data_IF_006350745122
#
_entry.id   IF_006350745122
#
_cell.length_a   1.000
_cell.length_b   1.000
_cell.length_c   1.000
_cell.angle_alpha   90.00
_cell.angle_beta   90.00
_cell.angle_gamma   90.00
#
_symmetry.space_group_name_H-M   'P 1'
#
loop_
_entity.id
_entity.type
_entity.pdbx_description
1 polymer ?
#
# COMPACT_ATOMS: atom_id res chain seq x y z
N UNK A 1 -18.48 -47.02 -4.84
CA UNK A 1 -17.05 -46.34 -4.53
C UNK A 1 -17.84 -44.99 -4.39
N UNK A 2 -17.58 -44.28 -2.69
CA UNK A 2 -18.01 -43.14 -2.57
C UNK A 2 -17.64 -41.96 -3.27
N UNK A 3 -17.86 -40.77 -4.03
CA UNK A 3 -17.49 -40.00 -4.37
C UNK A 3 -16.83 -39.05 -3.19
N UNK A 4 -15.73 -38.31 -3.06
CA UNK A 4 -15.60 -37.71 -2.04
C UNK A 4 -16.07 -35.85 -2.44
N UNK A 5 -17.09 -35.68 -1.52
CA UNK A 5 -17.82 -34.37 -1.65
C UNK A 5 -16.72 -33.18 -1.68
N UNK A 6 -16.89 -32.57 -2.85
CA UNK A 6 -15.73 -31.19 -3.00
C UNK A 6 -15.60 -30.30 -1.60
N UNK A 7 -14.26 -30.00 -1.05
CA UNK A 7 -14.55 -29.26 -0.18
C UNK A 7 -13.82 -27.94 -0.42
N UNK A 8 -13.77 -26.66 0.42
CA UNK A 8 -13.15 -25.51 -0.16
C UNK A 8 -11.84 -25.03 1.43
N UNK A 9 -10.45 -25.80 0.84
CA UNK A 9 -9.71 -25.56 1.64
C UNK A 9 -9.29 -24.68 2.50
N UNK A 10 -10.35 -23.38 2.55
CA UNK A 10 -10.00 -22.21 3.29
C UNK A 10 -11.22 -21.83 3.90
N UNK A 11 -12.37 -22.50 3.49
CA UNK A 11 -13.61 -22.28 3.73
C UNK A 11 -14.48 -23.54 4.21
N UNK A 12 -14.29 -24.22 5.97
CA UNK A 12 -14.82 -25.36 6.15
C UNK A 12 -16.29 -25.97 6.01
N UNK A 13 -17.42 -25.26 5.46
CA UNK A 13 -18.42 -25.68 5.25
C UNK A 13 -18.53 -26.72 4.17
N UNK A 14 -18.93 -27.97 3.79
CA UNK A 14 -19.19 -28.96 2.96
C UNK A 14 -20.16 -27.94 2.23
N UNK A 15 -19.85 -27.90 0.70
CA UNK A 15 -21.11 -27.59 -0.20
C UNK A 15 -21.39 -29.16 -0.88
N UNK A 16 -23.49 -28.86 -0.48
CA UNK A 16 -23.94 -30.08 -0.87
C UNK A 16 -23.89 -30.33 -2.42
N UNK A 17 -23.55 -29.42 -3.25
CA UNK A 17 -23.57 -30.11 -4.32
C UNK A 17 -22.54 -29.32 -5.50
N UNK A 18 -21.66 -30.31 -6.18
CA UNK A 18 -20.64 -29.77 -7.32
C UNK A 18 -20.88 -28.44 -8.01
N UNK A 19 -22.66 -28.18 -8.36
CA UNK A 19 -22.63 -26.91 -8.62
C UNK A 19 -22.53 -25.42 -8.34
N UNK A 20 -22.22 -26.01 -6.92
CA UNK A 20 -22.01 -24.92 -5.75
C UNK A 20 -20.55 -24.51 -5.45
N UNK A 21 -19.77 -25.10 -6.06
CA UNK A 21 -18.25 -24.97 -5.98
C UNK A 21 -18.03 -23.73 -6.68
N UNK A 22 -17.95 -23.62 -8.07
CA UNK A 22 -17.85 -22.81 -8.77
C UNK A 22 -18.51 -21.24 -8.68
N UNK A 23 -20.02 -21.39 -7.92
CA UNK A 23 -19.95 -20.01 -7.45
C UNK A 23 -19.30 -19.81 -5.84
N UNK A 24 -19.12 -20.35 -4.76
CA UNK A 24 -18.35 -20.28 -3.76
C UNK A 24 -16.89 -19.84 -4.01
N UNK A 25 -16.06 -20.62 -5.24
CA UNK A 25 -14.63 -20.18 -5.38
C UNK A 25 -15.16 -18.76 -5.62
N UNK A 26 -16.13 -17.87 -6.06
CA UNK A 26 -16.38 -16.31 -6.00
C UNK A 26 -16.30 -15.57 -4.92
N UNK A 27 -16.93 -16.31 -3.97
CA UNK A 27 -18.13 -15.68 -2.85
C UNK A 27 -17.60 -16.24 -1.74
N UNK A 28 -16.33 -17.16 -1.40
CA UNK A 28 -15.87 -17.55 -0.22
C UNK A 28 -14.83 -15.89 0.69
N UNK A 29 -15.10 -15.66 1.27
CA UNK A 29 -15.09 -14.89 2.14
C UNK A 29 -13.16 -14.77 2.51
N UNK A 30 -12.52 -16.27 2.71
CA UNK A 30 -11.32 -16.22 3.05
C UNK A 30 -10.23 -16.32 1.49
N UNK A 31 -11.07 -15.86 0.98
CA UNK A 31 -10.04 -16.07 -0.75
C UNK A 31 -9.83 -14.44 -1.16
N UNK A 32 -10.78 -13.49 -0.27
CA UNK A 32 -10.72 -11.89 -0.70
C UNK A 32 -9.70 -11.43 0.49
N UNK A 33 -8.87 -10.69 0.28
CA UNK A 33 -8.44 -9.14 0.64
C UNK A 33 -8.99 -8.21 0.02
N UNK A 34 -9.00 -7.37 0.85
CA UNK A 34 -9.57 -6.13 0.70
C UNK A 34 -8.36 -4.86 0.90
N UNK A 35 -8.18 -4.24 0.33
CA UNK A 35 -7.31 -2.94 0.55
C UNK A 35 -7.57 -1.81 -0.03
N UNK A 36 -7.25 -0.49 0.22
CA UNK A 36 -7.73 1.02 0.03
C UNK A 36 -6.30 1.66 -0.32
N UNK A 37 -6.85 2.38 -1.59
CA UNK A 37 -5.99 3.41 -2.26
C UNK A 37 -6.37 4.66 -2.16
N UNK A 38 -5.43 5.78 -2.00
CA UNK A 38 -5.50 6.84 -2.42
C UNK A 38 -4.91 7.42 -3.82
N UNK A 39 -6.26 7.83 -4.66
CA UNK A 39 -5.06 7.95 -5.80
C UNK A 39 -4.84 9.61 -5.81
N UNK A 40 -4.07 10.19 -6.80
CA UNK A 40 -3.77 11.22 -6.09
C UNK A 40 -4.59 12.65 -7.07
N UNK A 41 -5.22 11.87 -8.23
CA UNK A 41 -6.09 12.62 -9.08
C UNK A 41 -7.60 13.15 -8.09
N UNK A 42 -7.71 11.99 -7.47
CA UNK A 42 -8.97 11.87 -6.79
C UNK A 42 -8.81 11.92 -5.30
N UNK A 43 -9.63 12.83 -4.66
CA UNK A 43 -9.24 12.69 -3.11
C UNK A 43 -10.19 11.36 -2.02
N UNK A 44 -11.41 10.39 -2.71
CA UNK A 44 -11.60 10.02 -2.18
C UNK A 44 -10.96 8.23 -2.67
N UNK A 45 -10.79 7.96 -1.29
CA UNK A 45 -9.93 6.40 -1.18
C UNK A 45 -10.99 5.42 -2.39
N UNK A 46 -10.27 4.94 -2.99
CA UNK A 46 -10.82 3.41 -3.74
C UNK A 46 -10.49 2.16 -3.18
N UNK A 47 -11.84 1.54 -2.27
CA UNK A 47 -11.19 0.27 -2.30
C UNK A 47 -11.25 -0.75 -3.47
N UNK A 48 -10.13 -2.22 -3.40
CA UNK A 48 -9.73 -3.10 -4.06
C UNK A 48 -10.19 -4.37 -3.70
N UNK A 49 -10.72 -5.26 -3.75
CA UNK A 49 -11.34 -6.45 -3.40
C UNK A 49 -10.08 -7.24 -3.96
N UNK A 50 -9.42 -8.12 -3.58
CA UNK A 50 -8.38 -8.96 -4.55
C UNK A 50 -8.39 -10.45 -4.10
N UNK A 51 -8.78 -10.66 -5.53
CA UNK A 51 -9.36 -12.38 -5.35
C UNK A 51 -7.75 -13.28 -5.20
N UNK A 52 -7.41 -14.57 -4.32
CA UNK A 52 -6.52 -15.18 -4.33
C UNK A 52 -6.41 -15.92 -5.83
N UNK A 53 -5.64 -16.13 -6.69
CA UNK A 53 -5.66 -16.92 -7.96
C UNK A 53 -5.93 -18.29 -7.90
N UNK A 54 -5.74 -18.79 -8.66
CA UNK A 54 -6.30 -20.30 -8.88
C UNK A 54 -4.54 -21.35 -8.34
N UNK A 55 -3.35 -20.49 -7.97
CA UNK A 55 -2.12 -21.56 -7.49
C UNK A 55 -2.34 -20.93 -5.83
N UNK A 56 -3.26 -20.25 -5.03
CA UNK A 56 -3.60 -20.06 -3.63
C UNK A 56 -2.28 -18.68 -3.47
N UNK A 57 -1.82 -17.71 -4.31
CA UNK A 57 -1.50 -16.94 -4.30
C UNK A 57 -2.43 -15.25 -4.62
N UNK A 58 -2.31 -13.97 -3.64
CA UNK A 58 -2.59 -13.09 -3.54
C UNK A 58 -1.38 -12.32 -4.38
N UNK A 59 -1.69 -11.45 -5.72
CA UNK A 59 -1.08 -10.71 -6.37
C UNK A 59 -1.44 -9.24 -6.52
N UNK A 60 -0.05 -8.44 -6.45
CA UNK A 60 -0.32 -6.93 -6.44
C UNK A 60 -1.01 -6.26 -7.63
N UNK A 61 -2.41 -5.95 -7.10
CA UNK A 61 -2.80 -4.73 -8.34
C UNK A 61 -2.31 -3.83 -9.23
N UNK A 62 -1.30 -3.61 -8.48
CA UNK A 62 -0.82 -2.35 -8.90
C UNK A 62 0.34 -2.24 -10.42
N UNK A 63 0.18 -1.89 -10.98
CA UNK A 63 0.91 -1.84 -12.57
C UNK A 63 2.69 -1.90 -12.61
N UNK A 64 3.29 -2.85 -12.90
CA UNK A 64 4.74 -2.97 -12.65
C UNK A 64 5.23 -3.62 -11.28
N UNK A 65 4.27 -4.32 -10.44
CA UNK A 65 4.70 -4.78 -9.14
C UNK A 65 3.73 -6.42 -9.74
N UNK A 66 5.02 -7.22 -9.28
CA UNK A 66 5.30 -8.44 -9.50
C UNK A 66 5.50 -9.58 -8.20
N UNK A 67 5.20 -8.37 -7.40
CA UNK A 67 5.07 -9.37 -5.99
C UNK A 67 3.57 -9.92 -5.73
N UNK A 68 3.71 -11.42 -5.20
CA UNK A 68 3.06 -12.12 -4.93
C UNK A 68 2.72 -12.92 -3.33
N UNK A 69 1.70 -13.02 -2.76
CA UNK A 69 2.18 -13.82 -1.28
C UNK A 69 0.72 -14.46 -0.58
N UNK A 70 1.49 -15.98 -0.37
CA UNK A 70 0.14 -16.72 -0.27
C UNK A 70 -0.56 -16.58 1.32
N UNK A 71 0.01 -16.08 1.95
CA UNK A 71 -0.33 -15.15 3.35
C UNK A 71 -1.10 -13.88 3.15
N UNK A 72 -2.56 -13.70 3.46
CA UNK A 72 -2.74 -12.52 3.61
C UNK A 72 -2.64 -11.09 3.99
N UNK A 73 -1.64 -11.39 5.32
CA UNK A 73 -1.20 -10.00 6.41
C UNK A 73 0.15 -9.15 5.73
N UNK A 74 0.74 -10.72 5.50
CA UNK A 74 2.08 -10.26 4.66
C UNK A 74 1.81 -9.63 3.14
N UNK A 75 0.67 -10.05 2.37
CA UNK A 75 -0.06 -9.41 1.35
C UNK A 75 -0.19 -7.91 1.28
N UNK A 76 -1.24 -7.70 2.63
CA UNK A 76 -2.00 -6.82 3.18
C UNK A 76 -0.74 -5.76 3.19
N UNK A 77 0.30 -6.07 4.02
CA UNK A 77 1.36 -5.35 4.75
C UNK A 77 2.36 -4.72 3.57
N UNK A 78 2.37 -5.44 2.15
CA UNK A 78 2.64 -5.33 1.07
C UNK A 78 2.56 -3.85 0.65
N UNK A 79 1.07 -3.77 0.20
CA UNK A 79 0.26 -3.47 0.26
C UNK A 79 0.24 -1.80 0.65
N UNK A 80 0.16 -1.78 1.94
CA UNK A 80 -0.03 -1.03 2.56
C UNK A 80 1.26 0.20 2.70
N UNK A 81 2.84 -0.54 2.46
CA UNK A 81 3.60 0.13 2.09
C UNK A 81 3.60 0.84 0.96
N UNK A 82 3.09 0.16 -0.03
CA UNK A 82 3.38 0.91 -1.61
C UNK A 82 2.45 2.20 -1.50
N UNK A 83 1.33 1.80 -0.80
CA UNK A 83 0.70 2.94 -0.56
C UNK A 83 0.93 4.20 0.33
N UNK A 84 1.26 3.61 1.03
CA UNK A 84 2.30 4.75 2.49
C UNK A 84 3.51 5.58 1.53
N UNK A 85 4.16 4.89 0.60
CA UNK A 85 5.71 5.14 0.08
C UNK A 85 4.87 6.30 -0.79
N UNK A 86 4.11 5.94 -1.59
CA UNK A 86 3.72 6.66 -2.97
C UNK A 86 3.07 8.36 -1.85
N UNK A 87 2.53 8.49 -0.95
CA UNK A 87 1.95 8.97 0.03
C UNK A 87 3.16 10.31 0.61
N UNK A 88 3.99 9.68 0.63
CA UNK A 88 5.00 10.45 1.73
C UNK A 88 6.24 10.91 0.30
N UNK A 89 6.33 10.34 -0.66
CA UNK A 89 7.14 11.31 -1.80
C UNK A 89 5.87 11.13 -3.32
N UNK A 90 5.48 12.23 -2.93
CA UNK A 90 4.39 12.98 -4.27
C UNK A 90 5.05 12.92 -5.60
N UNK A 91 6.23 13.03 -5.44
CA UNK A 91 7.25 12.89 -6.91
C UNK A 91 7.14 11.34 -7.47
N UNK A 92 7.07 10.47 -6.91
CA UNK A 92 7.25 9.10 -7.55
C UNK A 92 6.05 8.59 -7.99
N UNK A 93 5.56 9.26 -9.49
CA UNK A 93 4.70 7.95 -10.15
C UNK A 93 2.96 7.92 -9.83
N UNK A 94 2.61 8.27 -10.57
CA UNK A 94 0.74 7.83 -10.25
C UNK A 94 0.63 6.34 -10.05
N UNK A 95 0.22 5.83 -8.96
CA UNK A 95 -0.37 4.15 -8.42
C UNK A 95 -1.20 4.19 -10.12
N UNK A 96 -0.82 3.43 -11.25
CA UNK A 96 -1.62 2.66 -12.15
C UNK A 96 -1.71 1.37 -11.33
N UNK A 97 -3.26 1.07 -12.11
CA UNK A 97 -3.67 -0.10 -11.41
C UNK A 97 -3.31 -0.87 -12.73
N UNK A 98 -3.19 -2.45 -12.45
CA UNK A 98 -3.21 -3.70 -13.83
C UNK A 98 -4.64 -3.39 -14.58
N UNK A 99 -4.59 -3.73 -15.66
CA UNK A 99 -5.98 -3.71 -16.71
C UNK A 99 -7.02 -4.47 -16.12
N UNK A 100 -6.58 -5.84 -15.25
CA UNK A 100 -7.52 -7.15 -14.89
C UNK A 100 -8.42 -6.18 -13.66
N UNK A 101 -7.87 -4.54 -12.97
CA UNK A 101 -8.70 -4.12 -11.71
C UNK A 101 -9.49 -3.39 -12.31
N UNK A 102 -11.01 -4.04 -12.65
CA UNK A 102 -12.16 -4.04 -13.12
C UNK A 102 -13.27 -3.63 -11.69
N UNK A 103 -14.16 -2.50 -12.30
CA UNK A 103 -15.34 -1.72 -11.14
C UNK A 103 -16.45 -2.77 -11.25
N UNK A 104 -16.82 -3.35 -10.66
CA UNK A 104 -18.56 -3.89 -10.92
C UNK A 104 -19.30 -2.99 -11.58
N UNK A 105 -19.30 -1.88 -11.38
CA UNK A 105 -20.19 -1.26 -12.30
C UNK A 105 -19.17 0.13 -12.61
N UNK A 106 -19.09 0.64 -14.04
CA UNK A 106 -18.82 1.87 -14.05
C UNK A 106 -18.49 3.28 -13.39
N UNK A 107 -19.02 3.19 -11.70
CA UNK A 107 -19.59 4.38 -10.86
C UNK A 107 -18.89 3.65 -9.61
N UNK A 108 -18.47 2.13 -9.76
CA UNK A 108 -18.46 1.93 -7.94
C UNK A 108 -17.06 2.22 -7.81
N UNK A 109 -17.01 2.53 -6.20
CA UNK A 109 -15.89 3.01 -5.40
C UNK A 109 -15.12 1.43 -5.28
N UNK A 110 -15.72 0.52 -5.57
CA UNK A 110 -15.26 -0.99 -5.12
C UNK A 110 -14.53 -1.37 -6.07
N UNK A 111 -13.65 -1.51 -6.42
CA UNK A 111 -13.32 -2.51 -7.42
C UNK A 111 -12.68 -3.85 -7.42
N UNK A 112 -13.05 -4.62 -8.00
CA UNK A 112 -12.28 -5.82 -7.86
C UNK A 112 -11.40 -6.20 -8.98
N UNK A 113 -9.94 -7.05 -8.33
CA UNK A 113 -8.75 -7.67 -8.93
C UNK A 113 -8.86 -9.68 -9.19
N UNK A 114 -8.96 -10.15 -10.24
CA UNK A 114 -8.84 -11.37 -10.25
C UNK A 114 -7.83 -11.97 -10.59
N UNK A 115 -6.68 -12.02 -10.25
CA UNK A 115 -5.61 -12.33 -10.91
C UNK A 115 -5.67 -13.63 -12.10
N UNK A 116 -5.65 -13.23 -13.32
CA UNK A 116 -5.31 -14.22 -14.56
C UNK A 116 -4.00 -14.77 -14.68
N UNK A 117 -4.21 -16.41 -13.31
CA UNK A 117 -2.99 -16.98 -13.15
C UNK A 117 -2.90 -17.17 -14.98
N UNK A 118 -1.69 -16.19 -15.57
CA UNK A 118 -1.20 -16.67 -16.60
C UNK A 118 -0.60 -17.73 -16.70
N UNK A 119 -0.92 -18.62 -17.82
CA UNK A 119 0.08 -19.98 -18.23
C UNK A 119 1.47 -19.71 -17.62
N UNK A 120 1.38 -20.85 -17.00
CA UNK A 120 2.87 -20.78 -16.37
C UNK A 120 3.56 -21.15 -17.02
N UNK A 121 4.09 -20.93 -18.82
CA UNK A 121 4.46 -21.05 -19.41
C UNK A 121 5.92 -20.23 -19.07
N UNK A 122 5.96 -18.87 -18.65
CA UNK A 122 6.99 -17.89 -18.56
C UNK A 122 7.87 -19.12 -17.04
N UNK A 123 8.67 -19.62 -17.31
CA UNK A 123 9.26 -20.33 -16.85
C UNK A 123 9.79 -18.96 -15.66
N UNK A 124 9.36 -19.12 -14.21
CA UNK A 124 9.77 -18.21 -13.18
C UNK A 124 11.25 -18.26 -13.00
N UNK A 125 12.00 -18.28 -13.22
CA UNK A 125 13.71 -18.13 -12.52
C UNK A 125 13.54 -19.22 -11.13
N UNK A 126 13.83 -20.28 -11.47
CA UNK A 126 13.97 -21.28 -9.82
C UNK A 126 14.69 -20.40 -8.75
N UNK A 127 14.36 -19.24 -8.50
CA UNK A 127 14.77 -19.25 -7.05
C UNK A 127 15.28 -19.82 -6.43
N UNK A 128 16.38 -20.50 -6.24
CA UNK A 128 16.41 -22.02 -5.12
C UNK A 128 16.54 -21.16 -3.58
N UNK A 129 15.62 -21.22 -3.21
CA UNK A 129 15.57 -20.98 -1.60
C UNK A 129 16.76 -21.54 -1.00
N UNK A 130 17.66 -21.43 -0.89
CA UNK A 130 19.02 -21.31 -0.10
C UNK A 130 18.43 -21.90 1.06
N UNK A 131 18.49 -23.69 1.70
CA UNK A 131 18.11 -24.09 3.16
C UNK A 131 18.64 -23.07 3.93
N UNK A 132 17.39 -22.65 4.18
CA UNK A 132 17.61 -21.75 5.83
C UNK A 132 18.30 -22.90 7.06
N UNK A 133 18.67 -23.56 6.97
CA UNK A 133 19.18 -24.42 8.07
C UNK A 133 20.91 -24.35 8.39
N UNK A 134 21.27 -22.83 8.78
CA UNK A 134 22.17 -22.81 9.74
C UNK A 134 21.27 -24.00 11.29
N UNK A 135 21.84 -25.30 11.73
CA UNK A 135 21.69 -26.01 12.59
C UNK A 135 22.93 -25.12 13.32
N UNK A 136 22.29 -24.41 14.43
CA UNK A 136 23.41 -24.12 15.66
C UNK A 136 22.88 -25.59 16.42
N UNK A 137 23.95 -26.25 16.52
CA UNK A 137 24.00 -27.41 17.71
C UNK A 137 24.60 -26.43 18.87
N UNK A 138 23.96 -26.64 20.17
CA UNK A 138 24.05 -26.43 21.60
C UNK A 138 25.42 -26.93 21.90
N UNK A 139 26.08 -26.30 22.44
CA UNK A 139 27.45 -26.83 22.87
C UNK A 139 27.08 -27.19 24.50
N UNK A 140 27.11 -28.24 24.84
CA UNK A 140 27.04 -28.84 26.11
C UNK A 140 28.14 -28.08 26.97
N UNK A 141 27.78 -27.16 27.74
CA UNK A 141 28.69 -26.59 28.91
C UNK A 141 27.90 -27.26 30.36
N UNK A 142 28.55 -27.87 30.87
CA UNK A 142 27.93 -28.73 32.43
C UNK A 142 27.86 -27.57 33.13
N UNK A 143 26.71 -27.08 33.23
CA UNK A 143 27.33 -25.86 34.94
C UNK A 143 26.58 -26.76 36.10
N UNK A 144 26.85 -26.57 37.09
CA UNK A 144 27.48 -27.57 38.30
C UNK A 144 25.92 -26.48 38.87
N UNK A 145 25.25 -28.09 39.85
CA UNK A 145 24.05 -28.29 40.62
C UNK A 145 24.33 -27.08 41.61
N UNK A 146 23.36 -25.96 41.79
CA UNK A 146 23.35 -25.44 43.44
C UNK A 146 21.40 -25.62 43.59
N UNK A 147 21.24 -26.58 44.48
CA UNK A 147 19.69 -26.53 45.44
C UNK A 147 19.43 -25.46 45.57
N UNK A 148 18.21 -24.91 45.89
CA UNK A 148 17.51 -24.59 47.53
C UNK A 148 16.21 -24.30 46.90
N UNK A 149 15.41 -24.99 47.78
CA UNK A 149 14.01 -24.86 47.82
C UNK A 149 13.11 -23.65 48.03
N UNK A 150 11.69 -24.32 47.80
CA UNK A 150 10.61 -24.38 48.70
C UNK A 150 9.46 -23.29 48.11
N UNK A 151 8.33 -23.99 48.33
CA UNK A 151 7.52 -23.10 48.62
C UNK A 151 6.10 -22.29 47.41
N UNK A 152 5.46 -23.68 47.87
CA UNK A 152 3.72 -23.83 48.02
C UNK A 152 2.76 -22.68 47.09
N UNK A 153 1.59 -23.30 46.82
CA UNK A 153 0.41 -23.18 46.90
C UNK A 153 -0.51 -22.44 45.64
N UNK A 154 -1.42 -23.67 45.35
CA UNK A 154 -2.73 -22.88 45.31
C UNK A 154 -3.44 -22.37 43.80
N UNK A 155 -4.30 -23.87 43.31
CA UNK A 155 -5.26 -23.32 42.37
C UNK A 155 -6.53 -22.54 43.61
N UNK A 156 -7.37 -21.43 42.57
CA UNK A 156 -8.78 -22.60 42.35
C UNK A 156 -9.28 -21.96 40.71
N UNK A 157 -10.18 -23.27 40.39
CA UNK A 157 -10.85 -23.04 39.33
C UNK A 157 -12.32 -22.11 39.44
N UNK A 158 -12.85 -21.93 38.88
CA UNK A 158 -14.17 -21.30 38.44
C UNK A 158 -14.54 -19.97 38.15
N UNK A 159 -16.09 -19.57 37.48
CA UNK A 159 -16.69 -20.82 37.05
C UNK A 159 -17.14 -20.48 35.75
N UNK A 160 -17.97 -21.01 34.75
CA UNK A 160 -17.78 -20.83 33.23
C UNK A 160 -19.69 -19.76 33.45
N UNK A 161 -20.26 -18.46 32.93
CA UNK A 161 -21.33 -17.83 32.63
C UNK A 161 -21.73 -18.27 31.51
N UNK A 162 -23.01 -19.13 31.19
CA UNK A 162 -23.84 -19.56 30.35
C UNK A 162 -24.61 -17.93 30.04
N UNK A 163 -24.41 -17.11 28.69
CA UNK A 163 -25.72 -16.58 28.46
C UNK A 163 -25.95 -16.69 27.13
N UNK A 164 -26.94 -17.50 26.59
CA UNK A 164 -28.07 -17.41 25.67
C UNK A 164 -28.71 -15.77 25.53
N UNK A 165 -29.15 -15.22 24.96
CA UNK A 165 -30.52 -14.77 24.37
C UNK A 165 -30.62 -14.30 22.83
N UNK A 166 -31.40 -14.06 22.10
CA UNK A 166 -31.92 -14.01 21.09
C UNK A 166 -31.62 -12.84 20.48
N UNK A 167 -31.65 -12.56 19.42
CA UNK A 167 -31.39 -11.50 18.09
C UNK A 167 -31.86 -11.90 16.46
N UNK A 168 -32.98 -12.25 16.62
CA UNK A 168 -33.78 -12.64 15.25
C UNK A 168 -34.35 -11.32 15.12
N UNK A 169 -33.61 -10.60 13.96
CA UNK A 169 -34.18 -9.79 13.14
C UNK A 169 -34.40 -10.26 11.48
N UNK A 170 -35.69 -10.96 11.29
CA UNK A 170 -36.30 -10.50 9.97
C UNK A 170 -36.58 -9.36 9.52
N UNK A 171 -35.43 -9.19 8.24
CA UNK A 171 -36.46 -7.94 7.61
C UNK A 171 -36.81 -8.33 5.99
N UNK A 172 -38.19 -8.04 5.94
CA UNK A 172 -39.03 -8.49 4.49
C UNK A 172 -37.69 -8.39 3.64
N UNK A 173 -38.09 -9.03 2.59
CA UNK A 173 -37.77 -8.94 1.11
C UNK A 173 -38.66 -8.27 0.33
N UNK A 174 -38.11 -7.43 -0.95
CA UNK A 174 -39.44 -6.81 -1.85
C UNK A 174 -39.67 -5.42 -1.66
N UNK A 175 -39.96 -4.67 -2.38
CA UNK A 175 -39.87 -4.51 -4.22
C UNK A 175 -39.38 -3.37 -4.60
N UNK A 176 -38.54 -3.43 -6.01
CA UNK A 176 -38.52 -2.62 -6.71
C UNK A 176 -38.07 -2.82 -8.36
N UNK A 177 -39.47 -2.97 -8.95
CA UNK A 177 -39.14 -2.95 -10.34
C UNK A 177 -39.52 -1.77 -10.88
N UNK A 178 -38.71 -1.25 -11.95
CA UNK A 178 -39.03 -0.37 -13.04
C UNK A 178 -38.11 -0.67 -14.24
N UNK A 179 -38.31 -0.75 -15.45
CA UNK A 179 -37.95 -1.13 -16.39
C UNK A 179 -37.25 -0.24 -17.24
N UNK A 180 -36.15 -0.56 -18.12
CA UNK A 180 -35.53 -0.15 -19.65
C UNK A 180 -35.67 1.76 -19.46
N UNK A 181 -34.30 2.07 -19.94
CA UNK A 181 -34.35 3.19 -20.53
C UNK A 181 -33.06 3.14 -21.84
N UNK A 182 -33.37 3.43 -23.23
CA UNK A 182 -32.68 3.16 -24.01
C UNK A 182 -31.35 3.91 -24.25
N UNK A 183 -30.26 2.84 -25.06
CA UNK A 183 -29.38 2.89 -25.75
C UNK A 183 -29.72 3.62 -26.83
N UNK A 184 -28.70 5.26 -27.23
CA UNK A 184 -28.80 5.91 -28.09
C UNK A 184 -27.65 7.03 -28.43
N UNK A 185 -26.52 7.06 -29.09
CA UNK A 185 -25.98 7.68 -30.20
C UNK A 185 -24.82 8.83 -29.43
N UNK A 186 -23.89 9.19 -29.73
CA UNK A 186 -23.24 9.33 -31.02
C UNK A 186 -21.89 9.59 -31.09
N UNK A 187 -20.69 9.72 -31.79
CA UNK A 187 -19.23 10.24 -31.79
C UNK A 187 -19.44 12.10 -31.47
N UNK A 188 -18.30 11.79 -30.37
CA UNK A 188 -17.63 13.01 -30.43
C UNK A 188 -16.22 12.85 -29.82
N UNK A 189 -15.98 13.23 -31.76
CA UNK A 189 -13.96 13.55 -31.80
C UNK A 189 -14.00 14.69 -31.28
N UNK A 190 -13.28 15.27 -30.46
CA UNK A 190 -13.01 16.57 -30.20
C UNK A 190 -11.10 16.49 -29.55
N UNK A 191 -10.82 17.30 -31.18
CA UNK A 191 -9.35 17.35 -30.97
C UNK A 191 -9.13 18.75 -30.63
N UNK A 192 -8.39 19.09 -29.11
CA UNK A 192 -7.90 20.03 -28.66
C UNK A 192 -6.77 20.36 -29.56
N UNK A 193 -6.57 21.77 -29.82
CA UNK A 193 -5.43 22.47 -30.78
C UNK A 193 -4.23 22.77 -29.90
N UNK A 194 -2.98 22.63 -30.63
CA UNK A 194 -1.67 23.21 -30.46
C UNK A 194 -1.30 23.87 -29.20
N UNK A 195 -0.65 24.08 -28.36
CA UNK A 195 0.22 24.62 -27.43
C UNK A 195 0.94 25.66 -27.59
N UNK A 196 0.92 27.02 -27.78
CA UNK A 196 1.64 27.94 -27.61
C UNK A 196 2.97 27.73 -26.97
N UNK A 197 4.34 29.07 -27.72
CA UNK A 197 5.51 29.26 -27.31
C UNK A 197 5.85 29.16 -26.22
N UNK A 198 6.38 28.76 -25.16
CA UNK A 198 7.08 29.73 -23.87
C UNK A 198 7.93 30.46 -24.27
N UNK A 199 7.47 31.41 -23.88
CA UNK A 199 8.79 32.85 -23.82
C UNK A 199 8.90 32.64 -22.09
N UNK A 200 9.78 32.80 -21.91
CA UNK A 200 10.89 33.50 -20.59
C UNK A 200 10.69 33.08 -18.94
N UNK A 201 11.52 32.83 -18.68
CA UNK A 201 12.06 32.22 -17.18
C UNK A 201 11.69 33.77 -16.68
N UNK A 202 10.82 34.32 -15.87
CA UNK A 202 10.52 35.28 -14.94
C UNK A 202 10.85 34.55 -13.87
N UNK A 203 12.13 35.19 -13.55
CA UNK A 203 12.54 35.17 -12.29
C UNK A 203 11.35 35.42 -11.12
N UNK A 204 10.52 34.47 -10.31
CA UNK A 204 9.36 34.85 -9.74
C UNK A 204 10.05 35.91 -7.97
N UNK A 205 10.26 37.21 -8.88
CA UNK A 205 9.73 38.04 -7.93
C UNK A 205 8.89 37.88 -6.57
N UNK A 206 9.33 38.00 -5.28
CA UNK A 206 8.92 37.78 -4.20
C UNK A 206 8.03 39.07 -4.52
N UNK A 207 6.87 38.88 -3.99
CA UNK A 207 5.71 40.19 -3.59
C UNK A 207 6.13 41.13 -2.32
N UNK A 208 6.60 42.03 -2.24
CA UNK A 208 7.37 43.32 -1.13
C UNK A 208 5.75 43.83 -1.16
N UNK A 209 4.68 43.17 -0.34
CA UNK A 209 3.76 43.91 0.21
C UNK A 209 4.55 44.58 1.86
N UNK A 210 4.57 45.87 2.38
CA UNK A 210 4.99 46.76 2.88
C UNK A 210 3.58 46.85 3.41
N UNK A 211 3.00 46.01 4.62
CA UNK A 211 1.57 46.43 5.33
C UNK A 211 2.42 45.74 6.99
N UNK A 212 2.43 46.60 7.66
CA UNK A 212 2.58 46.46 9.29
C UNK A 212 1.18 45.25 9.49
N UNK A 213 1.83 43.99 9.02
CA UNK A 213 1.06 42.68 10.00
C UNK A 213 1.83 42.91 11.37
N UNK A 214 0.83 42.54 12.75
CA UNK A 214 1.29 41.36 13.68
C UNK A 214 2.24 40.26 13.28
N UNK A 215 3.17 40.13 14.06
CA UNK A 215 4.25 39.66 13.81
C UNK A 215 3.54 38.34 13.98
N UNK A 216 3.65 36.76 12.81
CA UNK A 216 2.96 36.18 12.76
C UNK A 216 3.71 34.89 14.08
N UNK A 217 2.42 34.62 14.59
CA UNK A 217 2.93 33.83 16.15
C UNK A 217 3.87 33.03 15.61
N UNK A 218 5.45 33.22 16.12
CA UNK A 218 6.68 31.98 16.03
C UNK A 218 5.55 30.60 15.52
N UNK A 219 6.23 30.82 13.87
CA UNK A 219 5.77 29.35 13.20
C UNK A 219 6.68 28.06 14.16
N UNK A 220 5.50 27.16 14.24
CA UNK A 220 5.96 26.01 14.79
C UNK A 220 7.44 25.22 14.47
N UNK A 221 8.58 25.05 15.38
CA UNK A 221 9.72 24.91 14.21
C UNK A 221 9.90 23.86 14.24
N UNK A 222 8.90 22.59 14.06
CA UNK A 222 8.37 21.42 13.74
C UNK A 222 7.86 22.09 11.85
N UNK A 223 7.42 22.82 11.42
CA UNK A 223 6.74 23.08 10.49
C UNK A 223 8.03 23.54 9.44
N UNK A 224 9.31 24.11 10.26
CA UNK A 224 10.25 24.78 9.91
C UNK A 224 11.19 23.72 9.21
N UNK A 225 11.25 22.53 9.74
CA UNK A 225 12.10 21.26 9.83
C UNK A 225 11.33 20.41 8.73
N UNK A 226 9.76 20.34 8.47
CA UNK A 226 9.01 19.79 7.71
C UNK A 226 8.99 20.26 6.40
N UNK A 227 9.06 21.51 6.05
CA UNK A 227 9.70 22.70 4.78
C UNK A 227 11.13 22.70 4.34
N UNK A 228 12.07 22.69 5.14
CA UNK A 228 13.30 22.30 4.92
C UNK A 228 13.80 20.79 4.35
N UNK A 229 13.13 20.00 5.01
CA UNK A 229 13.49 18.48 4.80
C UNK A 229 12.62 18.47 3.30
N UNK A 230 11.37 18.95 3.21
CA UNK A 230 10.65 18.68 1.46
C UNK A 230 11.57 19.66 0.71
N UNK A 231 12.05 20.89 0.75
CA UNK A 231 12.70 21.32 -0.53
C UNK A 231 13.83 20.57 -0.63
N UNK A 232 14.85 19.79 0.38
CA UNK A 232 15.88 19.48 0.50
C UNK A 232 15.88 17.95 -0.64
N UNK A 233 14.72 17.54 -0.10
CA UNK A 233 14.29 16.39 -0.95
C UNK A 233 13.86 16.70 -2.52
N UNK A 234 13.01 17.77 -2.90
CA UNK A 234 13.09 18.32 -4.16
C UNK A 234 14.32 18.40 -5.06
N UNK A 235 15.44 19.88 -4.17
CA UNK A 235 16.28 19.76 -5.25
C UNK A 235 17.24 18.65 -5.66
N UNK A 236 17.80 17.58 -4.95
CA UNK A 236 17.70 16.21 -5.10
C UNK A 236 17.61 15.49 -5.98
N UNK A 237 16.00 15.73 -6.19
CA UNK A 237 15.53 15.10 -7.49
C UNK A 237 15.70 16.09 -8.18
N UNK A 238 15.93 16.93 -8.61
CA UNK A 238 15.83 17.93 -9.59
C UNK A 238 17.62 17.40 -9.77
N UNK A 239 18.40 17.85 -9.23
CA UNK A 239 19.35 17.56 -9.53
C UNK A 239 19.77 16.02 -10.45
N UNK A 240 19.26 14.98 -9.64
CA UNK A 240 19.29 14.04 -9.90
C UNK A 240 18.55 13.55 -11.79
N UNK A 241 17.63 14.31 -11.99
CA UNK A 241 16.85 14.44 -12.93
C UNK A 241 17.40 15.34 -14.34
N UNK A 242 18.15 16.44 -13.17
CA UNK A 242 19.51 16.98 -14.70
C UNK A 242 20.56 15.95 -15.07
N UNK A 243 21.26 15.49 -14.34
CA UNK A 243 22.21 13.89 -14.78
C UNK A 243 21.23 13.09 -15.85
N UNK A 244 20.14 12.47 -15.32
CA UNK A 244 20.13 11.40 -16.31
C UNK A 244 19.63 12.32 -17.76
N UNK A 245 19.13 13.66 -17.76
CA UNK A 245 19.15 14.19 -18.97
C UNK A 245 20.23 14.86 -19.98
N UNK A 246 21.62 14.28 -19.46
CA UNK A 246 22.49 14.71 -19.90
C UNK A 246 23.40 13.51 -20.08
N UNK A 247 24.04 13.11 -21.16
CA UNK A 247 25.06 11.71 -21.34
C UNK A 247 26.16 11.94 -20.99
N UNK A 248 26.42 13.16 -21.07
CA UNK A 248 27.98 13.53 -21.17
C UNK A 248 28.03 14.38 -19.47
N UNK A 249 27.42 14.03 -18.41
CA UNK A 249 27.59 14.69 -17.85
C UNK A 249 28.71 14.23 -16.31
N UNK A 250 29.44 15.28 -15.86
CA UNK A 250 29.95 15.10 -15.38
C UNK A 250 29.83 14.20 -13.77
N UNK A 251 30.04 12.77 -13.67
CA UNK A 251 29.33 12.16 -12.59
C UNK A 251 29.72 12.58 -10.69
N UNK A 252 31.70 12.93 -11.18
CA UNK A 252 32.44 13.61 -10.38
C UNK A 252 32.17 14.65 -9.55
N UNK A 253 31.99 15.41 -10.51
CA UNK A 253 31.20 16.90 -10.57
C UNK A 253 29.73 16.77 -9.47
N UNK A 254 28.83 16.32 -10.04
CA UNK A 254 27.52 15.84 -9.64
C UNK A 254 27.54 15.68 -8.27
N UNK A 255 28.53 14.28 -8.06
CA UNK A 255 28.66 13.66 -6.71
C UNK A 255 29.10 14.58 -5.46
N UNK A 256 30.61 15.84 -6.28
CA UNK A 256 30.62 16.92 -4.95
C UNK A 256 29.96 18.20 -5.04
N UNK A 257 29.08 18.02 -5.21
CA UNK A 257 27.82 19.24 -5.74
C UNK A 257 26.90 18.72 -4.69
N UNK A 258 26.11 17.55 -4.96
CA UNK A 258 25.37 16.48 -4.19
C UNK A 258 25.69 16.31 -2.63
N UNK A 259 27.05 16.50 -2.02
CA UNK A 259 27.82 16.40 -0.97
C UNK A 259 28.05 17.97 -0.27
N UNK A 260 28.13 18.71 -1.07
CA UNK A 260 27.86 19.61 -0.49
C UNK A 260 27.21 20.59 0.23
N UNK A 261 25.68 20.22 -0.97
CA UNK A 261 24.20 20.31 -0.85
C UNK A 261 23.47 19.71 0.84
N UNK A 262 24.32 18.24 0.53
CA UNK A 262 23.90 17.33 2.54
C UNK A 262 24.29 18.09 3.26
N UNK A 263 25.75 18.93 3.16
CA UNK A 263 26.58 19.37 4.16
C UNK A 263 25.67 20.93 4.50
N UNK A 264 25.37 21.31 3.55
CA UNK A 264 24.72 22.93 3.46
C UNK A 264 23.28 22.23 4.33
N UNK A 265 22.60 21.26 4.32
CA UNK A 265 21.25 21.26 4.80
C UNK A 265 21.52 20.60 6.04
N UNK A 266 22.55 19.88 6.68
CA UNK A 266 22.70 19.46 7.46
C UNK A 266 23.13 20.64 9.05
N UNK A 267 24.04 21.60 8.51
CA UNK A 267 24.24 22.63 9.02
C UNK A 267 22.81 23.32 9.35
N UNK A 268 22.03 23.50 8.37
CA UNK A 268 20.69 24.24 8.22
C UNK A 268 19.55 23.70 9.50
N UNK A 269 19.64 22.23 9.51
CA UNK A 269 18.54 21.89 10.41
C UNK A 269 19.64 21.92 12.04
N UNK A 270 20.80 21.68 11.91
CA UNK A 270 21.38 21.77 13.58
C UNK A 270 20.91 23.67 14.00
N UNK A 271 21.02 24.71 13.14
CA UNK A 271 21.02 25.90 13.67
C UNK A 271 19.59 25.98 13.87
N UNK A 272 18.45 25.15 13.60
CA UNK A 272 17.14 25.01 14.18
C UNK A 272 16.86 24.06 15.52
N UNK A 273 17.77 23.39 16.14
CA UNK A 273 17.82 22.92 17.01
C UNK A 273 18.49 23.28 18.11
N UNK A 274 19.79 23.93 17.81
CA UNK A 274 20.04 24.98 18.48
C UNK A 274 19.43 26.34 18.62
N UNK A 275 18.46 26.40 18.36
CA UNK A 275 17.32 27.25 18.99
C UNK A 275 16.42 26.94 19.37
N UNK A 276 15.80 25.65 19.54
CA UNK A 276 14.91 24.66 20.28
C UNK A 276 15.61 24.64 21.69
N UNK A 277 17.24 24.40 22.06
CA UNK A 277 17.74 24.15 23.23
C UNK A 277 17.39 25.58 24.28
N UNK A 278 17.49 27.03 23.22
CA UNK A 278 17.24 27.97 24.12
C UNK A 278 16.29 28.43 24.47
N UNK A 279 15.47 27.67 24.20
CA UNK A 279 13.85 28.32 24.72
C UNK A 279 13.40 28.06 25.98
#
# INVERSE_FOLDING_TARGET
MAALKPFCDDCEPWLDSDGEIEDHGLECPQIVSTIVIARAAKPSPVSICIFRAKDSYFYCPIAGCDYRESDEKTFRQHCIIITLNTTLAPHLWPIVLKEEVKGRNKRSKDLCYRPVGGPTNAIAPKIERLPSRLSSAPGTVKAAQNTTEASMALSPQGPRAVLSDAGRNTVEAAQSRAPHGHADDADNLFIPPSSPPIKGLQLRQLPEASKKRKAPSSMATGDLRAALTAEYRQRLLDEMMKMMADPDADLDESSKRREKFKAWFEERLKMIEDTEERV
#
